data_IF_365391391511
#
_entry.id   IF_365391391511
#
_cell.length_a   1.000
_cell.length_b   1.000
_cell.length_c   1.000
_cell.angle_alpha   90.00
_cell.angle_beta   90.00
_cell.angle_gamma   90.00
#
_symmetry.space_group_name_H-M   'P 1'
#
loop_
_entity.id
_entity.type
_entity.pdbx_description
1 polymer ?
#
# COMPACT_ATOMS: atom_id res chain seq x y z
N UNK A 1 -1.29 -2.61 -10.57
CA UNK A 1 -1.78 -3.59 -9.54
C UNK A 1 -0.53 -3.60 -8.79
N UNK A 2 -0.71 -4.13 -7.14
CA UNK A 2 0.69 -4.28 -6.19
C UNK A 2 0.37 -5.55 -6.37
N UNK A 3 -0.18 -6.30 -6.49
CA UNK A 3 0.33 -7.98 -6.91
C UNK A 3 0.29 -8.54 -5.31
N UNK A 4 -0.65 -7.75 -4.12
CA UNK A 4 -0.62 -8.08 -2.88
C UNK A 4 0.31 -7.20 -1.95
N UNK A 5 0.44 -7.75 -1.13
CA UNK A 5 1.62 -6.97 -0.43
C UNK A 5 2.92 -6.24 -1.12
N UNK A 6 3.47 -5.36 -0.70
CA UNK A 6 4.49 -4.50 -1.28
C UNK A 6 6.08 -4.52 -0.23
N UNK A 7 5.65 -4.06 0.71
CA UNK A 7 6.29 -4.59 1.93
C UNK A 7 5.99 -5.71 2.80
N UNK A 8 7.19 -6.36 3.42
CA UNK A 8 7.15 -7.52 4.99
C UNK A 8 8.10 -7.29 5.45
N UNK A 9 8.34 -7.62 6.53
CA UNK A 9 8.89 -8.07 7.39
C UNK A 9 10.31 -8.59 7.53
N UNK A 10 11.73 -8.22 7.80
CA UNK A 10 13.12 -9.03 7.48
C UNK A 10 13.01 -10.39 7.82
N UNK A 11 12.84 -11.38 7.09
CA UNK A 11 12.79 -12.98 7.83
C UNK A 11 14.25 -13.33 8.59
N UNK A 12 15.34 -12.50 8.14
CA UNK A 12 16.46 -13.07 8.88
C UNK A 12 16.92 -12.35 10.12
N UNK A 13 15.94 -11.47 10.39
CA UNK A 13 16.38 -11.14 11.81
C UNK A 13 15.55 -10.29 12.86
N UNK A 14 15.37 -10.13 14.11
CA UNK A 14 14.10 -10.11 14.43
C UNK A 14 14.00 -8.68 14.34
N UNK A 15 12.48 -8.54 13.64
CA UNK A 15 12.15 -6.91 12.66
C UNK A 15 11.03 -6.00 13.66
N UNK A 16 11.10 -6.54 14.50
CA UNK A 16 10.14 -5.54 15.71
C UNK A 16 10.84 -5.39 16.79
N UNK A 17 10.91 -3.79 17.00
CA UNK A 17 11.93 -3.42 18.04
C UNK A 17 11.25 -2.75 19.51
N UNK A 18 10.97 -4.32 20.20
CA UNK A 18 10.83 -4.70 21.51
C UNK A 18 11.25 -3.44 22.90
N UNK A 19 11.91 -2.41 22.62
CA UNK A 19 12.57 -1.64 23.70
C UNK A 19 12.17 -0.22 23.15
N UNK A 20 11.69 -0.01 21.83
CA UNK A 20 10.88 1.41 21.12
C UNK A 20 9.19 0.98 20.58
N UNK A 21 9.00 0.70 21.15
CA UNK A 21 6.99 0.42 21.53
C UNK A 21 6.79 -0.42 20.49
N UNK A 22 7.14 -1.44 20.54
CA UNK A 22 7.11 -2.43 19.28
C UNK A 22 7.29 -1.85 17.54
N UNK A 23 8.00 -0.61 17.18
CA UNK A 23 8.47 -0.47 16.24
C UNK A 23 8.81 -1.36 15.04
N UNK A 24 8.01 -1.94 13.98
CA UNK A 24 8.42 -2.55 12.61
C UNK A 24 9.17 -2.10 11.74
N UNK A 25 10.25 -2.96 11.45
CA UNK A 25 11.24 -2.91 10.33
C UNK A 25 10.54 -3.45 8.67
N UNK A 26 10.06 -2.73 8.40
CA UNK A 26 9.77 -3.32 7.01
C UNK A 26 10.64 -3.12 5.97
N UNK A 27 10.69 -3.84 4.88
CA UNK A 27 11.37 -3.83 3.87
C UNK A 27 10.28 -4.43 2.45
N UNK A 28 11.14 -3.73 1.26
CA UNK A 28 10.39 -4.39 0.17
C UNK A 28 11.21 -5.54 -0.41
N UNK A 29 10.54 -6.70 -0.63
CA UNK A 29 11.19 -7.71 -0.89
C UNK A 29 11.31 -7.39 -2.40
N UNK A 30 12.70 -8.43 -2.78
CA UNK A 30 13.23 -8.19 -4.14
C UNK A 30 12.31 -8.21 -5.09
N UNK A 31 11.57 -8.95 -5.24
CA UNK A 31 10.82 -9.52 -6.28
C UNK A 31 9.56 -8.56 -6.41
N UNK A 32 9.60 -7.40 -5.60
CA UNK A 32 8.41 -6.67 -5.43
C UNK A 32 9.12 -5.10 -5.81
N UNK A 33 10.31 -5.05 -5.73
CA UNK A 33 10.78 -3.73 -6.06
C UNK A 33 10.47 -2.97 -7.53
N UNK A 34 10.35 -3.49 -8.41
CA UNK A 34 10.27 -3.46 -9.57
C UNK A 34 9.01 -2.76 -9.69
N UNK A 35 8.13 -3.78 -9.04
CA UNK A 35 6.36 -2.64 -8.86
C UNK A 35 6.77 -1.59 -8.34
N UNK A 36 7.29 -1.46 -7.02
CA UNK A 36 7.24 -0.49 -6.33
C UNK A 36 7.63 0.75 -7.24
N UNK A 37 8.74 0.70 -7.93
CA UNK A 37 9.47 1.73 -8.70
C UNK A 37 8.46 2.14 -9.63
N UNK A 38 7.74 1.41 -10.33
CA UNK A 38 6.99 1.49 -11.39
C UNK A 38 5.71 2.20 -11.19
N UNK A 39 5.26 2.25 -9.56
CA UNK A 39 4.06 2.54 -9.03
C UNK A 39 4.60 3.88 -8.52
N UNK A 40 5.57 4.07 -7.72
CA UNK A 40 6.28 5.63 -7.42
C UNK A 40 6.31 6.42 -9.01
N UNK A 41 7.08 5.98 -9.81
CA UNK A 41 6.80 6.76 -11.30
C UNK A 41 5.73 7.34 -11.63
N UNK A 42 4.82 6.39 -11.30
CA UNK A 42 3.26 6.61 -11.89
C UNK A 42 2.33 7.97 -10.91
N UNK A 43 2.91 7.26 -9.70
CA UNK A 43 2.52 8.02 -8.35
C UNK A 43 3.29 9.86 -8.54
N UNK A 44 4.31 10.23 -8.92
CA UNK A 44 5.07 11.09 -8.97
C UNK A 44 4.59 12.05 -9.98
N UNK A 45 3.80 11.85 -11.26
CA UNK A 45 3.16 12.10 -11.76
C UNK A 45 1.75 12.22 -12.34
N UNK A 46 0.51 11.99 -11.28
CA UNK A 46 -0.45 11.55 -10.81
C UNK A 46 -1.25 13.14 -10.12
N UNK A 47 -2.30 13.69 -10.73
CA UNK A 47 -3.04 14.58 -9.82
C UNK A 47 -3.41 13.78 -8.93
N UNK A 48 -4.40 12.84 -9.01
CA UNK A 48 -5.12 12.10 -8.08
C UNK A 48 -4.88 10.80 -7.97
N UNK A 49 -4.72 10.24 -6.57
CA UNK A 49 -4.34 8.46 -6.18
C UNK A 49 -5.29 7.97 -5.50
N UNK A 50 -5.92 7.13 -6.10
CA UNK A 50 -7.23 5.97 -5.71
C UNK A 50 -6.40 4.68 -5.00
N UNK A 51 -6.45 4.63 -4.03
CA UNK A 51 -6.54 3.52 -2.94
C UNK A 51 -7.69 2.12 -3.04
N UNK A 52 -8.03 1.45 -3.75
CA UNK A 52 -9.22 0.73 -3.71
C UNK A 52 -8.65 -0.85 -3.11
N UNK A 53 -8.16 -1.06 -1.94
CA UNK A 53 -8.38 -2.24 -1.79
C UNK A 53 -9.24 -2.72 -0.88
N UNK A 54 -9.03 -3.88 -0.45
CA UNK A 54 -10.24 -4.46 -0.19
C UNK A 54 -11.13 -3.71 1.84
N UNK A 55 -12.24 -3.58 1.77
CA UNK A 55 -12.67 -2.92 3.06
C UNK A 55 -12.28 -3.74 4.51
N UNK A 56 -11.31 -4.28 4.18
CA UNK A 56 -10.82 -4.94 5.43
C UNK A 56 -9.34 -4.66 6.09
N UNK A 57 -8.94 -5.15 6.84
CA UNK A 57 -7.67 -4.70 8.23
C UNK A 57 -6.73 -5.27 6.85
N UNK A 58 -6.68 -6.29 6.28
CA UNK A 58 -5.37 -6.96 5.30
C UNK A 58 -5.58 -5.80 4.28
N UNK A 59 -6.16 -5.26 3.51
CA UNK A 59 -6.18 -3.91 2.38
C UNK A 59 -6.22 -2.93 2.98
N UNK A 60 -6.77 -2.21 4.08
CA UNK A 60 -5.82 -1.28 4.64
C UNK A 60 -4.49 -1.09 5.23
N UNK A 61 -3.92 -2.40 5.04
CA UNK A 61 -2.49 -2.85 5.92
C UNK A 61 -1.66 -2.68 4.50
N UNK A 62 -2.37 -3.24 3.20
CA UNK A 62 -1.50 -2.97 1.70
C UNK A 62 -1.93 -1.41 1.43
N UNK A 63 -2.92 -0.64 1.50
CA UNK A 63 -2.69 0.57 1.40
C UNK A 63 -2.04 1.55 1.59
N UNK A 64 -1.65 0.86 3.42
CA UNK A 64 -1.04 2.10 3.71
C UNK A 64 0.84 1.51 3.62
N UNK A 65 1.00 0.45 3.34
CA UNK A 65 1.80 -0.25 2.78
C UNK A 65 2.30 0.51 1.39
N UNK A 66 1.28 0.74 0.67
CA UNK A 66 1.77 1.34 -0.54
C UNK A 66 2.58 2.54 -0.67
N UNK A 67 1.26 3.49 0.57
CA UNK A 67 1.79 5.20 0.38
C UNK A 67 3.34 4.89 0.74
N UNK A 68 3.45 4.22 1.84
CA UNK A 68 4.59 4.50 2.81
C UNK A 68 5.97 4.08 1.34
N UNK A 69 5.86 3.56 0.53
CA UNK A 69 6.82 2.65 -0.07
C UNK A 69 6.71 3.71 -1.53
N UNK A 70 6.09 4.41 -1.77
CA UNK A 70 5.85 5.27 -2.99
C UNK A 70 5.71 6.39 -2.85
N UNK A 71 6.36 6.86 -1.28
CA UNK A 71 6.37 8.03 -0.66
C UNK A 71 5.02 8.89 -0.90
N UNK A 72 3.64 8.41 -1.22
CA UNK A 72 2.50 9.08 -1.62
C UNK A 72 2.13 10.37 -0.88
N UNK A 73 1.61 11.33 -1.39
CA UNK A 73 0.94 12.49 -1.01
C UNK A 73 -0.01 12.28 -0.86
N UNK A 74 -0.55 12.58 1.18
CA UNK A 74 -1.46 11.91 1.41
C UNK A 74 -2.91 13.17 1.20
N UNK A 75 -2.34 13.90 0.88
CA UNK A 75 -3.67 15.50 0.13
C UNK A 75 -4.43 15.41 -1.22
N UNK A 76 -3.48 14.41 -2.29
CA UNK A 76 -3.87 14.11 -3.17
C UNK A 76 -4.39 12.19 -3.88
N UNK A 77 -4.38 11.96 -2.49
CA UNK A 77 -5.44 10.51 -2.02
C UNK A 77 -6.05 10.21 -1.80
N UNK A 78 -7.05 9.36 -2.38
CA UNK A 78 -8.40 8.80 -1.82
C UNK A 78 -8.56 7.32 -1.63
N UNK A 79 -9.00 7.17 -0.45
CA UNK A 79 -9.48 5.88 -0.50
C UNK A 79 -11.31 4.92 -0.72
N UNK A 80 -11.18 3.97 -1.95
CA UNK A 80 -12.08 3.72 -2.23
C UNK A 80 -12.60 2.52 -1.37
N UNK A 81 -14.01 2.30 -1.42
CA UNK A 81 -14.34 1.42 -0.46
C UNK A 81 -15.51 0.49 -1.43
N UNK A 82 -15.67 -0.67 -1.68
CA UNK A 82 -16.67 -0.92 -2.31
C UNK A 82 -17.14 -2.40 -1.63
N UNK A 83 -18.27 -3.00 -1.69
CA UNK A 83 -18.23 -4.64 -0.86
C UNK A 83 -18.43 -5.95 -2.05
N UNK A 84 -18.92 -5.22 -3.58
CA UNK A 84 -19.16 -5.81 -4.60
C UNK A 84 -18.37 -5.09 -5.94
N UNK A 85 -17.91 -5.95 -6.96
CA UNK A 85 -17.54 -5.68 -8.03
C UNK A 85 -18.36 -5.51 -9.48
N UNK A 86 -19.10 -4.42 -9.40
CA UNK A 86 -20.32 -4.30 -10.22
C UNK A 86 -19.97 -2.39 -10.64
N UNK A 87 -20.23 -2.25 -11.95
CA UNK A 87 -20.14 -1.07 -12.76
C UNK A 87 -20.95 0.14 -11.16
N UNK A 88 -22.06 0.10 -11.05
CA UNK A 88 -22.79 0.75 -10.08
C UNK A 88 -22.13 0.84 -8.68
N UNK A 89 -21.48 -0.33 -8.04
CA UNK A 89 -20.27 -0.09 -6.61
C UNK A 89 -19.16 0.96 -6.99
N UNK A 90 -18.76 0.40 -8.19
CA UNK A 90 -17.58 1.00 -8.62
C UNK A 90 -17.73 2.89 -8.84
N UNK A 91 -19.03 3.01 -9.46
CA UNK A 91 -19.25 4.42 -9.81
C UNK A 91 -19.18 5.15 -8.71
N UNK A 92 -20.35 4.74 -7.64
CA UNK A 92 -20.48 5.34 -6.26
C UNK A 92 -19.20 5.66 -5.51
N UNK A 93 -18.75 4.28 -5.21
CA UNK A 93 -17.75 4.47 -4.38
C UNK A 93 -16.48 5.36 -4.46
#
# INVERSE_FOLDING_TARGET
ASVGHVRDLLRSQLSVDVENDFQPKYRVPNEKRKVVKELKAAVDTAEEIYLATDPDREGEAIAWHLMESTETDPEITHRVVFHEITKPAIEEA
#
